data_IF_858197175766
#
_entry.id   IF_858197175766
#
_cell.length_a   1.000
_cell.length_b   1.000
_cell.length_c   1.000
_cell.angle_alpha   90.00
_cell.angle_beta   90.00
_cell.angle_gamma   90.00
#
_symmetry.space_group_name_H-M   'P 1'
#
loop_
_entity.id
_entity.type
_entity.pdbx_description
1 polymer ?
#
# COMPACT_ATOMS: atom_id res chain seq x y z
N UNK A 1 -18.89 2.29 -0.45
CA UNK A 1 -17.62 2.22 -0.39
C UNK A 1 -17.01 0.91 -0.37
N UNK A 2 -16.29 0.57 -1.19
CA UNK A 2 -15.96 -0.41 -0.84
C UNK A 2 -14.69 -0.90 0.07
N UNK A 3 -14.93 -1.80 0.69
CA UNK A 3 -13.54 -2.33 2.09
C UNK A 3 -12.36 -2.37 1.18
N UNK A 4 -11.41 -1.74 1.14
CA UNK A 4 -9.84 -1.45 0.60
C UNK A 4 -9.30 -3.07 1.20
N UNK A 5 -9.41 -3.33 2.37
CA UNK A 5 -8.62 -4.34 2.96
C UNK A 5 -8.86 -5.96 2.49
N UNK A 6 -9.86 -5.89 1.52
CA UNK A 6 -10.98 -6.75 1.25
C UNK A 6 -10.46 -7.01 -0.26
N UNK A 7 -10.54 -6.01 -0.85
CA UNK A 7 -9.84 -5.81 -2.43
C UNK A 7 -8.71 -6.87 -2.87
N UNK A 8 -9.59 -7.88 -3.85
CA UNK A 8 -8.51 -8.64 -4.75
C UNK A 8 -8.12 -7.72 -6.46
N UNK A 9 -8.56 -6.75 -6.21
CA UNK A 9 -7.73 -5.39 -7.20
C UNK A 9 -6.63 -5.53 -7.31
N UNK A 10 -5.63 -6.68 -8.06
CA UNK A 10 -4.21 -6.14 -8.52
C UNK A 10 -3.67 -4.93 -8.86
N UNK A 11 -3.11 -4.91 -8.25
CA UNK A 11 -1.65 -3.96 -8.30
C UNK A 11 -1.13 -4.17 -9.81
N UNK A 12 -0.29 -2.70 -10.43
CA UNK A 12 0.35 -3.33 -11.46
C UNK A 12 1.86 -3.83 -11.38
N UNK A 13 2.21 -4.38 -10.22
CA UNK A 13 3.35 -4.88 -9.59
C UNK A 13 3.42 -5.60 -8.56
N UNK A 14 4.41 -6.42 -8.25
CA UNK A 14 3.85 -7.14 -6.90
C UNK A 14 5.83 -6.57 -6.10
N UNK A 15 4.96 -5.96 -5.21
CA UNK A 15 6.25 -5.59 -4.13
C UNK A 15 6.64 -6.89 -3.59
N UNK A 16 7.89 -6.93 -3.29
CA UNK A 16 8.90 -7.74 -2.22
C UNK A 16 9.60 -7.07 -1.66
N UNK A 17 9.13 -6.91 -0.48
CA UNK A 17 9.50 -6.61 0.97
C UNK A 17 10.16 -7.33 2.06
N UNK A 18 11.39 -6.77 3.07
CA UNK A 18 11.41 -7.74 4.00
C UNK A 18 11.34 -6.46 5.04
N UNK A 19 10.29 -7.09 6.00
CA UNK A 19 10.33 -6.69 7.49
C UNK A 19 10.64 -7.59 8.23
N UNK A 20 11.35 -6.49 9.45
CA UNK A 20 11.96 -7.42 10.13
C UNK A 20 12.81 -8.32 9.70
N UNK A 21 13.18 -8.39 8.57
CA UNK A 21 14.01 -9.51 8.11
C UNK A 21 13.67 -10.59 7.36
N UNK A 22 11.97 -10.70 7.51
CA UNK A 22 11.36 -11.74 6.85
C UNK A 22 10.44 -10.85 5.37
N UNK A 23 10.63 -11.63 4.44
CA UNK A 23 9.81 -11.33 3.04
C UNK A 23 8.35 -11.14 3.30
N UNK A 24 8.08 -10.11 2.16
CA UNK A 24 6.43 -9.98 2.43
C UNK A 24 6.15 -9.83 1.34
N UNK A 25 5.10 -10.45 0.85
CA UNK A 25 5.00 -9.95 -0.73
C UNK A 25 3.38 -9.51 -1.03
N UNK A 26 3.23 -8.18 -1.68
CA UNK A 26 2.45 -7.78 -2.11
C UNK A 26 2.13 -7.16 -3.51
N UNK A 27 0.59 -7.86 -3.93
CA UNK A 27 0.29 -7.80 -5.19
C UNK A 27 -1.07 -7.88 -5.43
N UNK A 28 -1.97 -7.00 -4.30
CA UNK A 28 -3.59 -6.77 -4.57
C UNK A 28 -3.48 -5.57 -3.26
N UNK A 29 -4.55 -4.29 -3.74
CA UNK A 29 -4.89 -3.25 -3.12
C UNK A 29 -5.49 -3.80 -1.80
N UNK A 30 -5.64 -4.75 -1.48
CA UNK A 30 -6.05 -5.57 -0.12
C UNK A 30 -4.73 -5.52 0.84
N UNK A 31 -4.02 -6.57 0.04
CA UNK A 31 -2.83 -6.76 0.89
C UNK A 31 -2.13 -5.20 1.35
N UNK A 32 -1.87 -4.59 0.21
CA UNK A 32 -1.16 -3.07 0.18
C UNK A 32 -1.92 -2.33 1.88
N UNK A 33 -3.42 -2.23 1.45
CA UNK A 33 -3.92 -1.33 2.50
C UNK A 33 -4.07 -2.40 3.75
N UNK A 34 -3.97 -3.38 4.22
CA UNK A 34 -3.71 -4.32 5.03
C UNK A 34 -2.34 -4.47 5.79
N UNK A 35 -1.22 -4.29 5.14
CA UNK A 35 0.11 -3.96 5.01
C UNK A 35 0.27 -2.42 6.31
N UNK A 36 -0.47 -1.08 5.09
CA UNK A 36 0.01 0.02 5.91
C UNK A 36 -0.63 -0.12 6.95
N UNK A 37 -1.97 -0.84 7.61
CA UNK A 37 -3.04 -0.25 8.67
C UNK A 37 -2.07 -1.33 9.62
N UNK A 38 -1.67 -2.57 9.43
CA UNK A 38 -1.00 -3.68 10.52
C UNK A 38 0.42 -2.77 10.84
N UNK A 39 0.98 -1.79 10.68
CA UNK A 39 1.92 -1.06 11.18
C UNK A 39 1.22 -0.32 12.11
N UNK A 40 1.54 0.54 13.24
CA UNK A 40 1.39 1.70 14.03
C UNK A 40 1.42 3.09 13.54
N UNK A 41 0.56 4.02 13.96
CA UNK A 41 1.11 5.19 13.27
C UNK A 41 2.11 5.73 13.72
N UNK A 42 2.86 5.39 15.09
CA UNK A 42 4.32 5.79 15.06
C UNK A 42 5.39 5.72 14.14
N UNK A 43 5.03 4.35 13.67
CA UNK A 43 5.86 3.47 12.42
C UNK A 43 5.99 4.44 10.99
N UNK A 44 4.78 5.28 10.82
CA UNK A 44 4.28 6.15 10.21
C UNK A 44 4.49 7.47 10.10
N UNK A 45 4.89 7.98 11.20
CA UNK A 45 4.93 9.36 11.53
C UNK A 45 5.90 10.41 10.91
N UNK A 46 7.32 9.65 10.61
CA UNK A 46 7.92 10.36 9.13
C UNK A 46 7.66 10.06 8.14
N UNK A 47 6.94 9.32 7.44
CA UNK A 47 5.97 9.44 6.29
C UNK A 47 4.91 9.51 5.94
N UNK A 48 4.00 10.46 6.98
CA UNK A 48 2.73 10.36 7.30
C UNK A 48 2.06 10.82 6.27
N UNK A 49 2.34 11.79 5.27
CA UNK A 49 1.80 12.44 4.10
C UNK A 49 1.87 11.19 2.85
N UNK A 50 3.23 10.44 3.04
CA UNK A 50 3.08 9.85 1.97
C UNK A 50 2.17 8.14 2.67
N UNK A 51 1.83 7.45 3.34
CA UNK A 51 1.13 7.26 3.99
C UNK A 51 -0.38 7.59 3.64
N UNK A 52 -0.74 8.40 4.18
CA UNK A 52 -1.99 9.05 4.24
C UNK A 52 -2.41 9.26 2.58
N UNK A 53 -1.61 9.69 1.01
CA UNK A 53 -1.69 9.47 0.33
C UNK A 53 -2.07 8.28 -0.38
N UNK A 54 -1.08 6.78 0.28
CA UNK A 54 -0.93 5.85 -0.36
C UNK A 54 -2.61 5.43 0.20
N UNK A 55 -3.04 5.43 1.42
CA UNK A 55 -4.43 4.91 1.79
C UNK A 55 -5.19 5.50 1.10
N UNK A 56 -5.55 6.89 0.53
CA UNK A 56 -6.60 7.32 -0.11
C UNK A 56 -6.41 6.86 -1.72
N UNK A 57 -5.10 6.49 -2.16
CA UNK A 57 -5.38 6.14 -3.60
C UNK A 57 -5.55 4.68 -3.68
N UNK A 58 -5.24 3.71 -2.69
CA UNK A 58 -5.63 2.26 -2.35
C UNK A 58 -6.76 2.54 -2.43
N UNK A 59 -7.69 3.24 -1.34
CA UNK A 59 -9.61 3.37 -1.39
C UNK A 59 -9.92 3.63 -2.72
N UNK A 60 -9.44 4.71 -3.03
CA UNK A 60 -9.89 4.80 -4.78
C UNK A 60 -9.91 3.63 -5.91
N UNK A 61 -8.82 2.66 -5.84
CA UNK A 61 -8.30 1.54 -6.42
C UNK A 61 -9.38 0.68 -6.36
N UNK A 62 -9.93 0.00 -4.56
CA UNK A 62 -10.90 -0.60 -4.58
C UNK A 62 -12.22 0.05 -4.82
N UNK A 63 -12.81 1.14 -5.14
CA UNK A 63 -13.92 1.56 -5.50
C UNK A 63 -14.23 1.58 -7.08
N UNK A 64 -12.55 1.73 -7.97
CA UNK A 64 -12.42 1.68 -8.95
C UNK A 64 -11.34 1.51 -9.53
N UNK A 65 -10.95 0.07 -10.31
CA UNK A 65 -9.78 -0.69 -10.63
C UNK A 65 -9.19 0.23 -12.01
N UNK A 66 -9.87 1.44 -12.19
CA UNK A 66 -9.09 1.60 -12.82
C UNK A 66 -7.71 2.60 -12.93
N UNK A 67 -7.74 3.08 -11.21
CA UNK A 67 -7.01 3.48 -10.30
C UNK A 67 -5.72 3.12 -9.86
N UNK A 68 -5.84 2.07 -10.28
CA UNK A 68 -4.28 0.90 -9.43
C UNK A 68 -2.96 1.61 -10.11
N UNK A 69 -2.85 2.15 -11.25
CA UNK A 69 -2.06 2.94 -11.37
C UNK A 69 -1.47 3.79 -10.40
N UNK A 70 -2.26 4.63 -10.18
CA UNK A 70 -2.51 5.30 -9.13
C UNK A 70 -2.01 4.93 -7.49
N UNK A 71 -2.63 3.65 -7.08
CA UNK A 71 -2.39 2.98 -6.25
C UNK A 71 -0.69 2.95 -6.18
N UNK A 72 -0.56 1.91 -6.82
CA UNK A 72 0.88 0.80 -7.19
C UNK A 72 2.01 2.43 -7.01
N UNK A 73 1.83 3.36 -7.91
CA UNK A 73 2.78 4.64 -7.62
C UNK A 73 2.86 5.55 -6.09
N UNK A 74 1.60 5.76 -5.56
CA UNK A 74 1.88 5.84 -4.46
C UNK A 74 2.46 4.82 -3.04
N UNK A 75 1.99 3.75 -3.24
CA UNK A 75 2.69 2.68 -2.52
C UNK A 75 4.33 2.41 -2.75
N UNK A 76 4.99 2.40 -3.99
CA UNK A 76 6.25 2.32 -4.16
C UNK A 76 7.09 3.58 -3.81
N UNK A 77 5.62 4.58 -3.79
CA UNK A 77 6.77 6.21 -3.31
C UNK A 77 6.86 6.24 -2.41
N UNK A 78 5.89 5.51 -1.54
CA UNK A 78 6.49 5.13 0.12
C UNK A 78 7.06 4.04 0.94
N UNK A 79 7.16 2.71 0.04
CA UNK A 79 7.89 1.94 0.53
C UNK A 79 9.45 2.30 -0.17
N UNK A 80 9.57 3.09 -1.31
CA UNK A 80 11.30 3.75 -1.62
C UNK A 80 11.43 4.16 -0.30
N UNK A 81 10.70 5.65 0.02
CA UNK A 81 11.19 6.61 1.11
C UNK A 81 11.34 6.05 2.56
N UNK A 82 10.42 4.87 2.94
CA UNK A 82 10.64 3.83 4.04
C UNK A 82 11.71 2.89 3.68
N UNK A 83 12.79 2.59 2.72
CA UNK A 83 13.29 1.67 2.49
C UNK A 83 12.97 0.16 2.99
N UNK A 84 12.00 0.09 2.33
CA UNK A 84 11.26 -1.14 2.19
C UNK A 84 11.28 -1.72 0.98
N UNK A 85 11.65 -1.10 0.10
CA UNK A 85 12.33 -1.63 -1.90
C UNK A 85 13.45 -1.37 -1.52
#
# INVERSE_FOLDING_TARGET
MNDPASSETRLRTTFNIRVNGKPFVISTVGQAHQFLTSLNAVEWMEFKSLHDQAMASLQAAADNAIMTVQATNAVRTLFVNAKLL
#
